data_IF_031191446619
#
_entry.id   IF_031191446619
#
_cell.length_a   1.000
_cell.length_b   1.000
_cell.length_c   1.000
_cell.angle_alpha   90.00
_cell.angle_beta   90.00
_cell.angle_gamma   90.00
#
_symmetry.space_group_name_H-M   'P 1'
#
loop_
_entity.id
_entity.type
_entity.pdbx_description
1 polymer ?
#
# COMPACT_ATOMS: atom_id res chain seq x y z
N UNK A 1 -14.93 3.86 23.41
CA UNK A 1 -14.36 4.71 23.20
C UNK A 1 -15.32 5.01 21.84
N UNK A 2 -15.75 5.73 21.93
CA UNK A 2 -16.78 6.10 20.65
C UNK A 2 -16.31 5.68 19.22
N UNK A 3 -17.06 4.64 18.81
CA UNK A 3 -15.74 3.99 17.24
C UNK A 3 -15.98 5.08 16.10
N UNK A 4 -17.57 6.09 16.11
CA UNK A 4 -17.50 7.47 15.74
C UNK A 4 -16.42 8.10 15.57
N UNK A 5 -15.90 8.86 16.68
CA UNK A 5 -14.95 9.96 17.07
C UNK A 5 -13.28 9.33 16.59
N UNK A 6 -13.13 8.13 16.45
CA UNK A 6 -11.75 7.51 15.70
C UNK A 6 -12.40 7.60 14.28
N UNK A 7 -13.14 7.39 13.50
CA UNK A 7 -13.40 7.18 12.20
C UNK A 7 -13.56 8.72 11.87
N UNK A 8 -14.43 9.42 12.54
CA UNK A 8 -14.33 11.08 12.43
C UNK A 8 -12.54 11.97 11.86
N UNK A 9 -12.03 11.40 13.24
CA UNK A 9 -10.81 11.73 13.64
C UNK A 9 -9.92 11.07 12.48
N UNK A 10 -9.80 9.97 12.03
CA UNK A 10 -9.55 9.36 11.21
C UNK A 10 -9.25 9.74 9.52
N UNK A 11 -10.22 9.81 9.14
CA UNK A 11 -10.96 11.02 7.70
C UNK A 11 -10.74 12.20 8.04
N UNK A 12 -10.38 13.33 8.99
CA UNK A 12 -10.02 14.33 9.08
C UNK A 12 -8.52 14.22 9.31
N UNK A 13 -7.96 13.33 9.53
CA UNK A 13 -6.55 13.66 9.78
C UNK A 13 -6.27 13.27 8.28
N UNK A 14 -6.59 12.03 7.45
CA UNK A 14 -6.41 11.95 6.13
C UNK A 14 -6.48 12.94 5.21
N UNK A 15 -7.54 13.82 5.43
CA UNK A 15 -7.76 14.89 4.74
C UNK A 15 -6.21 16.21 4.78
N UNK A 16 -5.79 16.13 6.35
CA UNK A 16 -4.49 16.81 6.72
C UNK A 16 -3.65 16.76 6.02
N UNK A 17 -3.62 15.79 5.60
CA UNK A 17 -2.06 14.72 5.16
C UNK A 17 -2.16 15.18 4.14
N UNK A 18 -3.52 14.77 3.02
CA UNK A 18 -2.88 15.17 2.05
C UNK A 18 -2.88 16.71 1.50
N UNK A 19 -3.55 17.84 2.15
CA UNK A 19 -3.19 18.87 2.18
C UNK A 19 -2.07 19.58 2.29
N UNK A 20 -1.03 18.69 3.70
CA UNK A 20 0.29 18.70 4.05
C UNK A 20 1.11 18.17 2.67
N UNK A 21 0.77 17.02 2.31
CA UNK A 21 1.49 16.96 0.82
C UNK A 21 1.44 17.50 -0.31
N UNK A 22 0.33 18.46 -0.51
CA UNK A 22 0.18 18.87 -1.21
C UNK A 22 0.76 20.67 -1.46
N UNK A 23 1.43 21.02 -0.03
CA UNK A 23 1.90 21.84 0.53
C UNK A 23 3.62 21.05 0.21
N UNK A 24 3.66 20.35 0.20
CA UNK A 24 5.29 20.04 0.65
C UNK A 24 5.37 19.42 -1.16
N UNK A 25 4.77 19.35 -1.92
CA UNK A 25 5.10 19.21 -3.56
C UNK A 25 4.98 20.41 -4.22
N UNK A 26 4.43 21.70 -3.06
CA UNK A 26 4.37 23.22 -4.01
C UNK A 26 5.70 23.89 -3.03
N UNK A 27 6.38 23.65 -2.22
CA UNK A 27 7.41 23.50 -1.86
C UNK A 27 8.84 23.31 -2.17
N UNK A 28 8.57 21.98 -2.57
CA UNK A 28 9.49 21.16 -3.70
C UNK A 28 9.72 22.00 -4.93
N UNK A 29 8.79 22.19 -5.16
CA UNK A 29 8.89 22.75 -6.83
C UNK A 29 9.78 24.27 -6.56
N UNK A 30 9.25 25.20 -5.95
CA UNK A 30 9.60 26.74 -5.20
C UNK A 30 11.05 26.42 -5.00
N UNK A 31 11.54 26.11 -4.02
CA UNK A 31 12.62 25.78 -3.19
C UNK A 31 13.71 24.60 -3.68
N UNK A 32 13.42 23.79 -4.20
CA UNK A 32 14.74 23.06 -5.08
C UNK A 32 14.14 23.43 -6.60
N UNK A 33 13.69 23.46 -7.03
CA UNK A 33 13.78 24.43 -8.42
C UNK A 33 13.25 22.83 -9.30
N UNK A 34 12.68 21.84 -9.06
CA UNK A 34 12.33 21.14 -9.66
C UNK A 34 11.53 21.28 -10.74
N UNK A 35 11.13 20.48 -11.79
CA UNK A 35 10.23 20.83 -12.86
C UNK A 35 8.98 21.04 -12.42
N UNK A 36 8.04 22.00 -12.37
CA UNK A 36 6.72 21.95 -11.96
C UNK A 36 5.63 21.50 -13.06
N UNK A 37 6.03 21.06 -13.91
CA UNK A 37 5.18 20.68 -15.08
C UNK A 37 6.57 19.10 -15.84
N UNK A 38 6.34 17.89 -15.36
CA UNK A 38 6.84 16.40 -15.58
C UNK A 38 5.68 16.04 -16.09
N UNK A 39 5.64 14.84 -17.35
CA UNK A 39 5.04 13.59 -17.59
C UNK A 39 4.92 12.64 -16.17
N UNK A 40 3.52 12.29 -16.41
CA UNK A 40 3.20 11.37 -14.62
C UNK A 40 3.92 10.09 -14.65
N UNK A 41 4.31 10.12 -16.37
CA UNK A 41 5.40 8.47 -16.64
C UNK A 41 6.19 9.03 -16.01
N UNK A 42 6.79 9.61 -15.77
CA UNK A 42 8.48 9.92 -15.46
C UNK A 42 8.57 10.26 -13.75
N UNK A 43 7.42 10.39 -13.38
CA UNK A 43 7.15 10.60 -11.88
C UNK A 43 7.74 9.53 -11.34
N UNK A 44 8.71 9.70 -9.72
CA UNK A 44 8.96 8.77 -8.84
C UNK A 44 7.70 8.09 -8.10
N UNK A 45 7.92 6.97 -7.90
CA UNK A 45 6.76 5.91 -7.04
C UNK A 45 6.27 6.65 -5.65
N UNK A 46 6.87 7.61 -5.06
CA UNK A 46 6.90 8.10 -3.88
C UNK A 46 6.77 9.45 -3.79
N UNK A 47 6.30 10.15 -5.28
CA UNK A 47 5.81 11.66 -5.49
C UNK A 47 4.56 11.85 -4.52
N UNK A 48 5.28 13.11 -3.51
CA UNK A 48 4.59 13.27 -2.66
C UNK A 48 2.84 14.06 -3.39
N UNK A 49 2.88 14.05 -4.62
CA UNK A 49 1.40 14.43 -5.12
C UNK A 49 0.41 13.31 -5.52
N UNK A 50 1.31 12.00 -5.95
CA UNK A 50 0.83 10.68 -6.27
C UNK A 50 0.15 10.19 -4.66
N UNK A 51 1.21 10.18 -3.88
CA UNK A 51 1.11 9.73 -2.28
C UNK A 51 -0.16 10.26 -1.89
N UNK A 52 -0.63 12.07 -2.27
CA UNK A 52 -2.11 12.65 -1.84
C UNK A 52 -2.95 12.21 -2.22
N UNK A 53 -3.01 11.68 -3.88
CA UNK A 53 -4.21 11.40 -4.57
C UNK A 53 -4.68 10.02 -3.88
N UNK A 54 -3.95 8.88 -3.72
CA UNK A 54 -3.78 7.68 -2.75
C UNK A 54 -4.48 8.29 -1.34
N UNK A 55 -4.23 9.04 -0.86
CA UNK A 55 -4.81 9.61 0.90
C UNK A 55 -6.04 10.56 0.62
N UNK A 56 -6.30 11.00 -0.10
CA UNK A 56 -7.51 11.57 -0.99
C UNK A 56 -8.48 10.48 -1.20
N UNK A 57 -8.19 10.21 -1.74
CA UNK A 57 -9.25 8.37 -2.43
C UNK A 57 -9.89 7.79 -0.75
N UNK A 58 -8.94 7.31 -0.23
CA UNK A 58 -8.58 7.16 1.09
C UNK A 58 -9.62 7.68 1.66
N UNK A 59 -9.66 8.78 1.94
CA UNK A 59 -10.32 10.02 2.69
C UNK A 59 -11.87 9.52 2.43
N UNK A 60 -11.87 9.60 1.02
CA UNK A 60 -13.48 9.92 0.24
C UNK A 60 -14.06 8.64 0.17
N UNK A 61 -13.56 7.29 0.63
CA UNK A 61 -14.02 6.01 0.72
C UNK A 61 -13.99 5.46 2.37
N UNK A 62 -13.77 6.84 3.40
CA UNK A 62 -13.96 6.31 4.64
C UNK A 62 -15.12 7.71 4.72
N UNK A 63 -15.17 8.61 4.18
CA UNK A 63 -16.58 9.55 4.03
C UNK A 63 -17.90 8.87 3.37
N UNK A 64 -17.67 7.74 2.51
CA UNK A 64 -18.62 7.29 2.40
C UNK A 64 -19.24 5.95 2.86
N UNK A 65 -18.29 5.37 3.77
CA UNK A 65 -18.04 4.83 4.99
C UNK A 65 -19.16 4.96 6.01
N UNK A 66 -19.06 6.42 6.76
CA UNK A 66 -19.60 7.35 7.37
C UNK A 66 -21.21 7.42 6.76
N UNK A 67 -21.14 7.11 5.73
CA UNK A 67 -22.93 7.33 5.18
C UNK A 67 -23.49 6.26 5.70
N UNK A 68 -22.62 5.55 4.97
CA UNK A 68 -23.63 3.31 5.85
C UNK A 68 -23.97 3.32 6.88
N UNK A 69 -23.33 3.96 7.62
CA UNK A 69 -23.27 4.06 9.23
C UNK A 69 -23.94 4.83 9.75
N UNK A 70 -24.47 6.00 9.04
CA UNK A 70 -25.17 6.85 9.35
C UNK A 70 -26.75 6.53 9.14
N UNK A 71 -27.00 5.83 8.13
CA UNK A 71 -28.55 5.33 7.40
C UNK A 71 -28.29 4.41 8.67
N UNK A 72 -27.58 3.29 9.34
CA UNK A 72 -28.12 2.74 10.17
C UNK A 72 -28.34 3.38 11.69
N UNK A 73 -28.87 4.35 12.20
CA UNK A 73 -28.95 4.65 13.10
C UNK A 73 -30.59 5.14 12.92
N UNK A 74 -31.10 4.80 11.94
CA UNK A 74 -32.72 5.11 11.34
C UNK A 74 -33.31 3.92 12.25
N UNK A 75 -34.16 5.13 12.80
CA UNK A 75 -35.21 3.98 14.70
C UNK A 75 -35.73 2.35 13.66
N UNK A 76 -35.85 2.52 11.97
CA UNK A 76 -36.39 1.31 11.87
C UNK A 76 -35.64 -0.04 11.86
N UNK A 77 -34.08 0.43 11.79
CA UNK A 77 -33.24 -0.18 11.55
C UNK A 77 -31.68 -0.41 12.56
N UNK A 78 -32.28 0.46 13.62
CA UNK A 78 -31.28 0.37 15.21
C UNK A 78 -31.00 -1.35 15.43
N UNK A 79 -32.23 -2.35 15.44
CA UNK A 79 -31.86 -3.39 16.21
C UNK A 79 -31.39 -4.39 15.54
N UNK A 80 -30.99 -3.95 13.93
CA UNK A 80 -30.57 -4.79 12.89
C UNK A 80 -28.67 -4.47 13.47
N UNK A 81 -28.72 -2.97 13.11
CA UNK A 81 -27.17 -2.29 13.42
C UNK A 81 -26.90 -3.22 14.54
N UNK A 82 -27.34 -2.92 15.64
CA UNK A 82 -26.55 -3.39 16.90
C UNK A 82 -26.23 -5.70 16.81
N UNK A 83 -26.97 -5.87 15.84
CA UNK A 83 -26.68 -7.22 15.55
C UNK A 83 -26.02 -7.49 14.46
N UNK A 84 -25.60 -6.68 13.50
CA UNK A 84 -24.39 -6.57 12.64
C UNK A 84 -23.61 -6.15 13.40
N UNK A 85 -23.15 -5.07 14.26
CA UNK A 85 -21.68 -4.32 14.99
C UNK A 85 -21.42 -5.83 15.86
N UNK A 86 -22.35 -6.32 16.43
CA UNK A 86 -21.53 -7.85 17.12
C UNK A 86 -21.28 -8.95 16.28
N UNK A 87 -21.99 -9.17 15.24
CA UNK A 87 -21.16 -10.04 14.12
C UNK A 87 -19.62 -9.45 13.35
N UNK A 88 -19.71 -8.24 13.20
CA UNK A 88 -18.80 -7.76 12.76
C UNK A 88 -17.25 -7.77 13.97
N UNK A 89 -17.39 -7.94 15.15
CA UNK A 89 -16.44 -7.49 15.74
C UNK A 89 -15.78 -9.55 15.95
N UNK A 90 -16.76 -10.36 15.87
CA UNK A 90 -16.55 -11.75 16.32
C UNK A 90 -15.48 -11.73 14.43
N UNK A 91 -15.92 -11.55 13.49
CA UNK A 91 -15.42 -11.07 12.25
C UNK A 91 -14.03 -11.13 12.12
N UNK A 92 -13.81 -9.65 13.28
CA UNK A 92 -12.46 -9.26 13.53
C UNK A 92 -11.50 -9.57 14.19
N UNK A 93 -12.06 -10.93 15.28
CA UNK A 93 -11.38 -11.75 15.93
C UNK A 93 -10.77 -12.76 15.31
N UNK A 94 -11.41 -13.32 14.51
CA UNK A 94 -11.24 -14.38 13.66
C UNK A 94 -10.28 -13.87 12.48
N UNK A 95 -10.45 -12.42 12.35
CA UNK A 95 -8.88 -12.13 11.26
C UNK A 95 -8.10 -11.90 11.76
N UNK A 96 -7.90 -11.57 12.73
CA UNK A 96 -6.59 -11.59 13.92
C UNK A 96 -5.97 -13.12 13.89
N UNK A 97 -6.68 -14.35 14.74
CA UNK A 97 -6.32 -15.30 14.68
C UNK A 97 -5.49 -16.08 12.89
N UNK A 98 -6.02 -15.32 12.09
CA UNK A 98 -5.64 -15.60 10.52
C UNK A 98 -4.76 -14.68 10.32
N UNK A 99 -4.72 -13.46 10.54
CA UNK A 99 -3.25 -12.77 10.25
C UNK A 99 -2.38 -13.27 11.24
N UNK A 100 -2.33 -13.71 12.44
CA UNK A 100 -1.33 -14.32 12.82
C UNK A 100 -0.75 -15.92 12.17
N UNK A 101 -1.77 -16.54 11.83
CA UNK A 101 -1.04 -17.56 10.87
C UNK A 101 -0.68 -17.17 9.81
N UNK A 102 -0.84 -16.33 9.29
CA UNK A 102 -0.61 -16.06 7.75
C UNK A 102 1.03 -15.51 7.76
N UNK A 103 0.73 -14.72 8.65
CA UNK A 103 2.18 -14.12 9.28
C UNK A 103 3.22 -15.18 9.89
N UNK A 104 3.13 -15.97 10.72
CA UNK A 104 3.76 -17.47 10.58
C UNK A 104 4.34 -18.04 9.53
N UNK A 105 3.19 -18.07 8.79
CA UNK A 105 3.76 -18.91 7.23
C UNK A 105 4.32 -17.63 6.70
N UNK A 106 4.26 -16.38 6.71
CA UNK A 106 5.27 -16.01 5.92
C UNK A 106 6.76 -15.59 6.81
N UNK A 107 6.82 -15.71 8.04
CA UNK A 107 8.21 -15.97 8.74
C UNK A 107 8.86 -17.65 7.69
N UNK A 108 7.92 -18.65 7.71
CA UNK A 108 8.49 -19.75 7.41
C UNK A 108 8.80 -19.72 6.40
N UNK A 109 8.25 -19.10 5.37
CA UNK A 109 8.37 -19.13 3.59
C UNK A 109 9.72 -18.25 3.67
N UNK A 110 9.56 -16.66 4.46
CA UNK A 110 10.82 -15.91 4.10
C UNK A 110 12.08 -17.09 4.69
N UNK A 111 12.15 -18.09 5.89
CA UNK A 111 13.54 -18.34 6.13
C UNK A 111 13.80 -19.81 4.57
N UNK A 112 12.58 -20.51 4.63
CA UNK A 112 12.81 -20.94 3.35
C UNK A 112 13.32 -21.11 2.47
N UNK A 113 12.99 -19.53 1.39
CA UNK A 113 13.37 -18.92 0.61
C UNK A 113 14.14 -18.04 0.26
N UNK A 114 14.77 -17.64 1.59
CA UNK A 114 15.79 -16.72 1.42
C UNK A 114 17.02 -17.06 1.11
N UNK A 115 17.52 -17.91 1.30
CA UNK A 115 18.71 -18.65 0.86
C UNK A 115 18.62 -18.47 -0.89
N UNK A 116 17.88 -19.38 -1.09
CA UNK A 116 17.29 -19.26 -3.00
C UNK A 116 17.74 -18.12 -3.49
N UNK A 117 16.86 -16.73 -2.64
CA UNK A 117 16.61 -15.77 -3.19
C UNK A 117 18.00 -14.98 -3.33
N UNK A 118 18.74 -15.25 -2.13
CA UNK A 118 20.22 -14.41 -2.27
C UNK A 118 20.98 -15.21 -2.63
N UNK A 119 21.07 -16.47 -3.58
CA UNK A 119 21.94 -17.61 -3.72
C UNK A 119 21.68 -16.87 -5.61
N UNK A 120 19.98 -16.89 -5.74
CA UNK A 120 19.50 -16.13 -7.36
C UNK A 120 20.32 -14.73 -7.35
N UNK A 121 20.13 -13.84 -6.23
CA UNK A 121 20.63 -12.52 -6.03
C UNK A 121 22.38 -11.99 -6.70
N UNK A 122 22.75 -12.83 -5.80
CA UNK A 122 24.45 -12.93 -6.10
C UNK A 122 24.84 -13.42 -7.36
N UNK A 123 24.22 -15.06 -7.87
CA UNK A 123 24.58 -15.19 -9.23
C UNK A 123 24.26 -14.08 -10.53
N UNK A 124 22.87 -13.28 -10.18
CA UNK A 124 22.06 -12.37 -11.51
C UNK A 124 23.10 -11.06 -11.20
N UNK A 125 23.76 -10.88 -10.17
CA UNK A 125 24.50 -9.59 -9.55
C UNK A 125 25.79 -9.13 -10.63
N UNK A 126 26.44 -10.21 -11.49
CA UNK A 126 27.85 -10.01 -12.24
C UNK A 126 27.89 -10.54 -13.43
N UNK A 127 26.38 -10.49 -13.77
CA UNK A 127 26.70 -11.09 -15.09
C UNK A 127 26.40 -9.96 -15.98
N UNK A 128 27.61 -10.08 -16.86
CA UNK A 128 27.98 -8.80 -17.96
C UNK A 128 27.26 -9.11 -18.77
N UNK A 129 26.71 -7.54 -19.50
CA UNK A 129 26.04 -8.03 -21.15
C UNK A 129 27.01 -8.63 -22.55
N UNK A 130 27.67 -8.43 -21.88
CA UNK A 130 28.30 -9.42 -22.94
C UNK A 130 28.46 -10.63 -22.94
N UNK A 131 27.87 -11.33 -24.61
CA UNK A 131 27.29 -12.36 -24.78
C UNK A 131 28.02 -13.42 -25.17
N UNK A 132 29.10 -13.60 -23.70
CA UNK A 132 30.17 -14.77 -24.24
C UNK A 132 29.16 -15.92 -24.28
N UNK A 133 29.36 -16.92 -25.22
CA UNK A 133 28.93 -18.62 -25.22
C UNK A 133 27.84 -19.29 -23.64
N UNK A 134 29.03 -18.90 -23.12
CA UNK A 134 29.00 -19.86 -21.73
C UNK A 134 27.90 -19.04 -20.40
N UNK A 135 28.29 -17.78 -21.10
CA UNK A 135 26.91 -16.85 -19.66
C UNK A 135 25.51 -16.67 -20.40
N UNK A 136 25.85 -17.02 -21.52
CA UNK A 136 24.34 -16.78 -22.20
C UNK A 136 23.07 -18.07 -21.44
N UNK A 137 23.15 -18.74 -20.82
CA UNK A 137 22.18 -19.83 -19.90
C UNK A 137 22.26 -19.12 -18.61
N UNK A 138 23.01 -18.40 -18.21
CA UNK A 138 22.84 -17.67 -17.10
C UNK A 138 21.93 -16.03 -16.84
N UNK A 139 22.17 -15.51 -18.43
CA UNK A 139 21.71 -14.24 -18.64
C UNK A 139 20.15 -14.43 -18.71
N UNK A 140 19.73 -15.66 -19.29
CA UNK A 140 18.09 -16.24 -20.15
C UNK A 140 17.60 -16.54 -18.47
N UNK A 141 18.52 -17.09 -17.20
CA UNK A 141 17.47 -17.22 -16.34
C UNK A 141 17.58 -16.15 -15.62
N UNK A 142 18.08 -15.35 -15.64
CA UNK A 142 17.94 -14.18 -15.03
C UNK A 142 17.19 -12.97 -15.37
N UNK A 143 17.15 -13.09 -17.00
CA UNK A 143 16.35 -12.11 -17.39
C UNK A 143 14.63 -12.94 -17.86
N UNK A 144 14.09 -14.14 -17.66
CA UNK A 144 12.66 -15.02 -17.48
C UNK A 144 11.96 -14.39 -16.46
N UNK A 145 12.72 -14.61 -15.20
CA UNK A 145 12.26 -14.14 -13.66
C UNK A 145 12.49 -12.84 -12.78
N UNK A 146 12.08 -12.34 -13.77
CA UNK A 146 11.83 -10.53 -13.16
C UNK A 146 13.13 -10.06 -12.83
N UNK A 147 13.23 -9.04 -13.33
CA UNK A 147 14.28 -7.76 -13.41
C UNK A 147 13.74 -6.66 -14.19
N UNK A 148 11.76 -6.46 -14.12
CA UNK A 148 11.26 -5.54 -15.11
C UNK A 148 10.38 -5.02 -13.92
N UNK A 149 10.94 -4.17 -12.70
CA UNK A 149 10.79 -2.99 -12.02
C UNK A 149 12.06 -2.02 -12.47
N UNK A 150 11.21 -1.04 -13.54
CA UNK A 150 11.70 -0.09 -14.26
C UNK A 150 13.29 0.84 -13.89
N UNK A 151 13.71 0.98 -15.38
CA UNK A 151 14.73 1.96 -15.28
C UNK A 151 15.04 3.11 -14.40
#
# INVERSE_FOLDING_TARGET
>A
MDMWHLLDFVQNSLYICTIALRVVAIIRVNLYKEPAVLNRAQWNAYDPVLISECLFAIANIFATLRLIYVFTVSPQLGPLQISLGRMVNDILKFFCVFSLVMVAFAFGFNQLFWFYANTRYNRCKDVPFSLEENEREVWDYCKTTGRYFTK
#
